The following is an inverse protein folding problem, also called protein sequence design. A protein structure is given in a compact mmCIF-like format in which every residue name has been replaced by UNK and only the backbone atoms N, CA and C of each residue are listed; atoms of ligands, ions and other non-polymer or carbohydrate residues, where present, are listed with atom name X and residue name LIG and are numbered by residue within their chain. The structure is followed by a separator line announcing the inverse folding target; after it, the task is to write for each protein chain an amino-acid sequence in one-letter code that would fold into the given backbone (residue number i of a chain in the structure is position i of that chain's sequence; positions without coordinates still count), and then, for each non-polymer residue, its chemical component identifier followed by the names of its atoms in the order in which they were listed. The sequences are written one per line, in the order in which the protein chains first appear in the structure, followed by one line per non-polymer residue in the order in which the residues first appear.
data_IF_470355796640
#
_entry.id   IF_470355796640
#
_cell.length_a   1.000
_cell.length_b   1.000
_cell.length_c   1.000
_cell.angle_alpha   90.00
_cell.angle_beta   90.00
_cell.angle_gamma   90.00
#
_symmetry.space_group_name_H-M   'P 1'
#
loop_
_entity.id
_entity.type
_entity.pdbx_description
1 polymer ?
#
# COMPACT_ATOMS: atom_id res chain seq x y z
N UNK A 1 -24.51 9.56 -64.96
CA UNK A 1 -24.44 10.37 -63.49
C UNK A 1 -24.99 9.71 -62.38
N UNK A 2 -24.21 9.85 -61.85
CA UNK A 2 -24.11 9.06 -60.14
C UNK A 2 -24.70 9.91 -59.05
N UNK A 3 -25.75 9.42 -58.63
CA UNK A 3 -26.48 10.34 -57.23
C UNK A 3 -25.72 9.72 -56.11
N UNK A 4 -25.10 10.37 -55.55
CA UNK A 4 -24.53 9.95 -53.89
C UNK A 4 -25.67 10.37 -53.06
N UNK A 5 -26.21 9.41 -53.04
CA UNK A 5 -27.27 9.39 -51.81
C UNK A 5 -26.41 9.33 -50.13
N UNK A 6 -26.16 11.06 -49.69
CA UNK A 6 -26.02 11.13 -48.26
C UNK A 6 -26.52 10.08 -47.21
N UNK A 7 -26.11 9.23 -47.01
CA UNK A 7 -26.85 8.30 -45.81
C UNK A 7 -26.61 9.63 -44.40
N UNK A 8 -27.74 9.80 -44.15
CA UNK A 8 -27.15 10.62 -42.82
C UNK A 8 -27.35 9.59 -41.72
N UNK A 9 -26.27 9.49 -41.02
CA UNK A 9 -25.90 8.54 -39.88
C UNK A 9 -26.55 9.43 -38.59
N UNK A 10 -27.49 7.85 -37.81
CA UNK A 10 -27.97 8.22 -36.54
C UNK A 10 -27.34 8.79 -35.63
N UNK A 11 -28.22 9.63 -34.79
CA UNK A 11 -27.77 10.03 -33.58
C UNK A 11 -27.08 9.43 -32.47
N UNK A 12 -25.31 9.51 -32.56
CA UNK A 12 -24.65 8.72 -31.59
C UNK A 12 -25.58 8.33 -30.41
N UNK A 13 -26.03 7.13 -29.80
CA UNK A 13 -25.99 7.33 -28.24
C UNK A 13 -25.29 8.52 -27.62
N UNK A 14 -25.59 9.06 -26.81
CA UNK A 14 -25.31 9.90 -25.42
C UNK A 14 -24.13 8.81 -24.74
N UNK A 15 -23.26 9.69 -24.53
CA UNK A 15 -21.93 8.78 -24.11
C UNK A 15 -22.50 8.64 -22.38
N UNK A 16 -21.95 7.68 -21.92
CA UNK A 16 -21.95 7.14 -20.41
C UNK A 16 -21.15 7.90 -19.62
N UNK A 17 -20.38 9.26 -19.77
CA UNK A 17 -20.17 10.66 -19.13
C UNK A 17 -21.43 11.19 -18.65
N UNK A 18 -22.52 11.59 -20.04
CA UNK A 18 -23.72 12.15 -19.91
C UNK A 18 -25.09 11.70 -19.03
N UNK A 19 -25.07 10.56 -19.55
CA UNK A 19 -25.51 10.01 -18.30
C UNK A 19 -25.75 10.02 -16.73
N UNK A 20 -24.33 9.80 -16.16
CA UNK A 20 -23.52 9.77 -14.95
C UNK A 20 -23.88 11.21 -14.63
N UNK A 21 -24.16 12.64 -15.57
CA UNK A 21 -23.80 13.64 -14.95
C UNK A 21 -25.55 13.93 -14.88
N UNK A 22 -26.63 13.96 -15.92
CA UNK A 22 -27.87 13.94 -15.25
C UNK A 22 -28.60 12.95 -14.22
N UNK A 23 -27.98 12.14 -14.24
CA UNK A 23 -27.93 11.50 -12.93
C UNK A 23 -27.90 11.91 -11.78
N UNK A 24 -26.29 12.44 -11.51
CA UNK A 24 -26.00 13.35 -10.86
C UNK A 24 -26.70 14.57 -10.42
N UNK A 25 -26.80 15.28 -11.67
CA UNK A 25 -27.83 16.84 -11.30
C UNK A 25 -29.52 16.47 -10.97
N UNK A 26 -29.91 14.92 -11.32
CA UNK A 26 -31.31 15.03 -10.44
C UNK A 26 -30.97 14.39 -9.46
N UNK A 27 -29.75 14.00 -8.80
CA UNK A 27 -29.70 13.68 -7.27
C UNK A 27 -29.27 15.03 -6.46
N UNK A 28 -28.82 16.13 -7.30
CA UNK A 28 -28.60 17.42 -6.70
C UNK A 28 -27.18 17.09 -6.19
N UNK A 29 -26.38 16.80 -6.92
CA UNK A 29 -24.82 16.56 -6.51
C UNK A 29 -24.18 17.82 -7.25
N UNK A 30 -24.51 18.73 -6.90
CA UNK A 30 -24.04 20.25 -7.80
C UNK A 30 -22.36 20.33 -7.60
N UNK A 31 -21.26 19.49 -7.18
CA UNK A 31 -19.83 19.93 -7.40
C UNK A 31 -19.29 18.17 -6.94
N UNK A 32 -19.25 17.86 -8.51
CA UNK A 32 -18.20 16.26 -8.10
C UNK A 32 -16.64 16.70 -8.66
N UNK A 33 -15.86 16.52 -7.48
CA UNK A 33 -14.52 16.60 -7.90
C UNK A 33 -14.02 15.36 -8.30
N UNK A 34 -14.20 14.97 -9.39
CA UNK A 34 -13.51 13.90 -10.33
C UNK A 34 -11.83 13.78 -9.80
N UNK A 35 -11.81 12.55 -8.65
CA UNK A 35 -10.34 12.33 -8.07
C UNK A 35 -9.80 12.06 -9.06
N UNK A 36 -8.30 12.70 -9.45
CA UNK A 36 -7.57 12.67 -10.75
C UNK A 36 -6.81 10.72 -10.18
N UNK A 37 -7.07 10.33 -11.39
CA UNK A 37 -6.30 9.08 -11.57
C UNK A 37 -4.46 9.10 -11.51
N UNK A 38 -4.18 8.84 -10.37
CA UNK A 38 -3.02 8.88 -9.75
C UNK A 38 -2.33 7.93 -10.86
N UNK A 39 -1.70 8.20 -11.87
CA UNK A 39 -0.68 7.64 -13.02
C UNK A 39 0.79 7.65 -12.47
N UNK A 40 1.21 6.24 -12.21
CA UNK A 40 2.29 5.77 -11.82
C UNK A 40 3.62 6.80 -12.84
N UNK A 41 4.53 7.32 -12.17
CA UNK A 41 5.66 7.89 -13.21
C UNK A 41 6.39 6.75 -13.59
N UNK A 42 6.08 5.41 -13.03
CA UNK A 42 7.61 4.39 -13.26
C UNK A 42 6.04 3.59 -14.23
N UNK A 43 6.41 2.81 -15.40
CA UNK A 43 5.72 2.54 -15.91
C UNK A 43 5.66 0.80 -15.69
N UNK A 44 3.99 -0.18 -15.44
CA UNK A 44 3.66 -0.69 -14.79
C UNK A 44 4.59 -1.85 -15.01
N UNK A 45 5.74 -2.09 -15.74
CA UNK A 45 6.52 -3.26 -16.47
C UNK A 45 7.39 -3.08 -15.62
N UNK A 46 7.68 -2.14 -15.10
CA UNK A 46 9.11 -1.53 -14.25
C UNK A 46 9.34 -1.69 -12.71
N UNK A 47 7.84 -1.74 -12.58
CA UNK A 47 7.39 -1.78 -10.79
C UNK A 47 7.44 -3.02 -10.28
N UNK A 48 8.80 -3.40 -9.26
CA UNK A 48 8.83 -4.65 -8.70
C UNK A 48 7.87 -5.42 -8.02
N UNK A 49 8.19 -7.05 -8.49
CA UNK A 49 7.26 -7.99 -7.80
C UNK A 49 7.86 -8.37 -6.52
N UNK A 50 6.45 -8.02 -5.24
CA UNK A 50 6.78 -8.24 -3.82
C UNK A 50 6.54 -9.58 -3.91
N UNK A 51 7.98 -9.99 -2.97
CA UNK A 51 7.71 -11.54 -2.86
C UNK A 51 6.98 -11.64 -1.25
N UNK A 52 6.27 -11.74 -0.15
CA UNK A 52 6.12 -11.79 0.86
C UNK A 52 7.47 -13.05 1.64
N UNK A 53 8.18 -12.58 2.54
CA UNK A 53 8.21 -13.42 3.44
C UNK A 53 7.48 -13.83 4.79
N UNK A 54 7.05 -15.34 4.68
CA UNK A 54 6.29 -15.15 5.86
C UNK A 54 6.91 -16.23 7.31
N UNK A 55 6.79 -15.50 7.91
CA UNK A 55 7.48 -16.06 9.77
C UNK A 55 6.88 -16.95 9.86
N UNK A 56 5.63 -17.58 9.50
CA UNK A 56 4.50 -18.21 10.01
C UNK A 56 4.27 -18.64 8.47
N UNK A 57 3.60 -20.25 8.40
CA UNK A 57 3.19 -21.00 7.16
C UNK A 57 1.56 -21.42 7.58
N UNK A 58 1.15 -22.44 8.69
CA UNK A 58 0.50 -22.44 9.17
C UNK A 58 -0.76 -22.42 9.95
N UNK A 59 -0.48 -21.87 10.90
CA UNK A 59 -1.65 -21.57 12.23
C UNK A 59 -1.80 -20.24 12.83
N UNK A 60 -2.47 -19.39 12.33
CA UNK A 60 -3.46 -18.36 12.95
C UNK A 60 -3.97 -18.72 14.43
N UNK A 61 -3.21 -19.87 15.01
CA UNK A 61 -3.56 -20.09 16.60
C UNK A 61 -3.09 -19.61 17.70
N UNK A 62 -3.99 -18.92 18.41
CA UNK A 62 -3.33 -18.37 19.74
C UNK A 62 -2.15 -19.10 20.41
N UNK A 63 -0.99 -18.65 19.66
CA UNK A 63 0.65 -18.57 20.46
C UNK A 63 0.62 -17.81 21.44
N UNK A 64 1.05 -17.96 22.72
CA UNK A 64 1.02 -17.59 23.41
C UNK A 64 2.10 -16.29 23.24
N UNK A 65 1.96 -15.15 23.46
CA UNK A 65 2.84 -13.49 23.33
C UNK A 65 4.21 -14.02 23.53
N UNK A 66 4.71 -14.84 24.71
CA UNK A 66 5.98 -15.26 24.86
C UNK A 66 7.30 -16.25 23.94
N UNK A 67 5.90 -16.91 23.37
CA UNK A 67 6.33 -18.12 21.90
C UNK A 67 6.47 -17.38 20.82
N UNK A 68 5.21 -16.54 20.75
CA UNK A 68 5.27 -15.64 19.39
C UNK A 68 6.66 -14.38 19.02
N UNK A 69 6.86 -14.26 20.22
CA UNK A 69 8.25 -12.98 20.36
C UNK A 69 9.29 -14.03 20.28
N UNK A 70 9.21 -14.85 21.03
CA UNK A 70 10.48 -16.37 20.56
C UNK A 70 10.74 -16.65 18.86
N UNK A 71 9.95 -16.82 18.52
CA UNK A 71 9.38 -17.11 16.72
C UNK A 71 9.92 -16.08 16.10
N UNK A 72 9.36 -14.78 16.51
CA UNK A 72 9.51 -13.50 15.79
C UNK A 72 11.26 -13.52 15.68
N UNK A 73 11.61 -13.25 16.91
CA UNK A 73 13.46 -13.22 17.13
C UNK A 73 14.10 -14.07 16.24
N UNK A 74 13.94 -15.31 16.75
CA UNK A 74 14.08 -16.47 15.65
C UNK A 74 14.48 -16.27 13.99
N UNK A 75 13.12 -15.78 13.78
CA UNK A 75 12.99 -15.71 12.41
C UNK A 75 13.42 -14.11 11.85
N UNK A 76 13.78 -13.33 12.92
CA UNK A 76 14.67 -12.18 12.40
C UNK A 76 16.06 -12.11 12.80
N UNK A 77 16.41 -12.89 13.12
CA UNK A 77 17.88 -13.47 13.34
C UNK A 77 17.92 -14.08 11.44
N UNK A 78 16.54 -14.58 10.80
CA UNK A 78 17.67 -15.42 9.33
C UNK A 78 17.67 -14.11 8.67
N UNK A 79 17.22 -12.84 8.92
CA UNK A 79 17.53 -11.01 8.51
C UNK A 79 18.26 -10.71 8.80
N UNK A 80 19.12 -11.24 10.01
CA UNK A 80 20.51 -10.49 10.42
C UNK A 80 21.47 -9.49 9.64
N UNK A 81 21.69 -9.43 8.75
CA UNK A 81 22.11 -8.95 7.60
C UNK A 81 21.49 -7.37 6.80
N UNK A 82 20.21 -6.89 7.30
CA UNK A 82 19.45 -6.50 6.99
C UNK A 82 18.62 -5.48 8.21
N UNK A 83 18.85 -4.23 8.01
CA UNK A 83 18.14 -3.30 8.88
C UNK A 83 16.76 -4.18 9.39
N UNK A 84 16.57 -3.89 10.33
CA UNK A 84 15.01 -4.10 10.63
C UNK A 84 14.41 -3.06 11.00
N UNK A 85 12.90 -2.86 10.62
CA UNK A 85 12.47 -2.15 10.33
C UNK A 85 10.98 -2.53 10.85
N UNK A 86 10.22 -1.84 12.37
CA UNK A 86 9.03 -2.32 12.54
C UNK A 86 8.08 -1.46 11.83
N UNK A 87 6.62 -2.35 11.28
CA UNK A 87 5.66 -0.65 10.99
C UNK A 87 4.56 -1.13 11.92
N UNK A 88 3.62 -0.13 11.99
CA UNK A 88 2.19 -0.47 12.78
C UNK A 88 1.07 0.13 12.52
N UNK A 89 -0.22 -0.12 11.84
CA UNK A 89 -0.64 0.86 11.60
C UNK A 89 -2.12 0.84 12.69
N UNK A 90 -2.25 2.22 13.35
CA UNK A 90 -3.20 1.91 14.60
C UNK A 90 -4.43 2.03 14.71
N UNK A 91 -5.52 2.09 15.66
CA UNK A 91 -6.62 2.99 15.17
C UNK A 91 -7.23 3.05 16.74
N UNK A 92 -7.87 4.21 17.13
CA UNK A 92 -8.18 4.64 18.36
C UNK A 92 -9.75 5.42 18.21
N UNK A 93 -10.15 5.93 19.36
CA UNK A 93 -11.77 6.55 19.41
C UNK A 93 -10.88 8.00 18.61
N UNK A 94 -9.77 8.30 18.94
CA UNK A 94 -9.65 9.57 18.16
C UNK A 94 -9.17 9.41 16.65
N UNK A 95 -8.90 8.16 16.18
CA UNK A 95 -9.02 7.94 14.67
C UNK A 95 -7.53 7.02 14.45
N UNK A 96 -6.98 7.70 13.42
CA UNK A 96 -5.96 6.46 12.89
C UNK A 96 -4.27 7.10 12.89
N UNK A 97 -3.08 6.03 13.14
CA UNK A 97 -2.01 6.54 13.47
C UNK A 97 -1.48 5.53 12.78
N UNK A 98 -0.05 5.85 12.25
CA UNK A 98 1.54 4.86 12.26
C UNK A 98 1.84 5.65 12.49
N UNK A 99 3.40 3.85 12.92
CA UNK A 99 4.27 3.95 13.75
C UNK A 99 5.53 3.07 12.59
N UNK A 100 6.85 4.03 12.72
CA UNK A 100 7.56 3.01 12.08
C UNK A 100 8.77 2.74 13.24
N UNK A 101 9.25 1.78 13.78
CA UNK A 101 10.39 1.85 14.52
C UNK A 101 11.84 1.55 14.12
N UNK A 102 13.24 1.91 13.92
CA UNK A 102 14.13 1.28 13.26
C UNK A 102 15.07 0.85 14.62
N UNK A 103 16.16 0.83 14.69
CA UNK A 103 16.99 0.04 15.66
C UNK A 103 17.41 1.55 16.74
N UNK A 104 17.63 2.54 16.14
CA UNK A 104 18.23 3.98 16.17
C UNK A 104 17.15 5.17 16.78
N UNK A 105 15.71 4.76 16.30
CA UNK A 105 14.56 5.88 16.59
C UNK A 105 13.36 5.24 16.06
N UNK A 106 12.70 6.02 16.21
CA UNK A 106 11.45 5.57 16.05
C UNK A 106 10.53 6.94 15.61
N UNK A 107 9.33 7.25 14.46
CA UNK A 107 9.10 7.83 13.94
C UNK A 107 7.16 7.51 14.23
N UNK A 108 6.54 8.47 14.01
CA UNK A 108 4.72 7.99 13.70
C UNK A 108 4.26 9.41 13.79
N UNK A 109 2.85 9.26 12.76
CA UNK A 109 1.84 10.54 12.42
C UNK A 109 0.73 10.07 12.61
N UNK A 110 0.17 11.18 13.21
CA UNK A 110 -1.50 10.76 13.11
C UNK A 110 -2.20 11.20 11.57
N UNK A 111 -3.60 10.57 11.56
CA UNK A 111 -4.07 10.58 10.32
C UNK A 111 -5.08 11.34 10.43
N UNK A 112 -5.94 11.35 9.81
CA UNK A 112 -7.52 11.66 9.75
C UNK A 112 -8.36 10.97 10.81
N UNK A 113 -9.34 10.85 11.01
CA UNK A 113 -10.49 10.16 11.41
C UNK A 113 -11.34 9.36 10.43
N UNK A 114 -11.15 10.05 9.01
CA UNK A 114 -11.97 9.44 8.56
C UNK A 114 -11.06 8.35 7.29
N UNK A 115 -9.86 7.93 7.70
CA UNK A 115 -9.16 6.82 7.37
C UNK A 115 -9.50 5.67 8.05
N UNK A 116 -9.00 4.41 7.23
CA UNK A 116 -9.26 2.82 7.10
C UNK A 116 -7.98 2.52 7.98
N UNK A 117 -7.78 1.42 9.07
CA UNK A 117 -6.67 0.66 9.34
C UNK A 117 -5.81 0.38 8.65
N UNK A 118 -6.27 -0.26 6.79
CA UNK A 118 -6.03 -0.44 6.19
C UNK A 118 -4.68 1.05 4.95
N UNK A 119 -5.97 1.82 5.05
CA UNK A 119 -5.12 3.08 4.63
C UNK A 119 -3.89 3.60 5.90
N UNK A 120 -3.79 3.24 7.08
CA UNK A 120 -2.53 3.70 7.92
C UNK A 120 -1.71 2.55 8.04
N UNK A 121 -2.17 1.04 8.12
CA UNK A 121 -0.66 0.24 7.88
C UNK A 121 0.08 0.59 6.10
N UNK A 122 -0.95 0.88 5.22
CA UNK A 122 0.12 1.60 4.39
C UNK A 122 0.90 3.14 4.38
N UNK A 123 0.24 3.93 5.04
CA UNK A 123 1.27 4.74 5.20
C UNK A 123 2.33 4.39 6.47
N UNK A 124 2.70 3.11 7.15
CA UNK A 124 3.66 3.35 7.51
C UNK A 124 4.73 2.77 6.82
N UNK A 125 4.52 1.79 5.99
CA UNK A 125 5.13 1.34 4.65
C UNK A 125 5.95 2.63 3.89
N UNK A 126 4.73 3.41 3.37
CA UNK A 126 4.94 4.25 2.52
C UNK A 126 6.33 5.19 3.51
N UNK A 127 5.90 5.04 4.94
CA UNK A 127 6.94 6.07 5.81
C UNK A 127 8.67 5.52 5.63
N UNK A 128 8.24 4.08 5.86
CA UNK A 128 9.33 2.92 6.24
C UNK A 128 10.14 3.25 5.09
N UNK A 129 9.50 3.00 3.62
CA UNK A 129 10.21 2.95 2.54
C UNK A 129 10.83 4.10 2.02
N UNK A 130 10.15 5.62 2.65
CA UNK A 130 10.86 6.57 2.46
C UNK A 130 12.01 7.13 2.82
N UNK A 131 12.22 6.90 4.45
CA UNK A 131 13.21 6.64 5.33
C UNK A 131 14.33 5.61 4.94
N UNK A 132 13.80 4.72 4.50
CA UNK A 132 15.06 3.67 3.93
C UNK A 132 16.14 3.92 3.17
N UNK A 133 15.34 5.09 1.80
CA UNK A 133 16.00 5.68 1.02
C UNK A 133 17.22 6.55 1.28
N UNK A 134 16.70 7.38 2.82
CA UNK A 134 17.46 8.01 3.19
C UNK A 134 18.98 7.47 3.87
N UNK A 135 18.56 6.17 3.96
CA UNK A 135 19.50 5.76 4.86
C UNK A 135 21.11 4.95 4.44
N UNK A 136 22.08 4.72 4.90
CA UNK A 136 23.38 4.21 3.99
C UNK A 136 23.74 2.75 4.11
N UNK A 137 21.95 1.84 4.04
CA UNK A 137 21.73 1.03 4.27
C UNK A 137 21.46 -0.05 3.15
N UNK A 138 22.60 -1.05 2.68
CA UNK A 138 22.46 -2.14 1.57
C UNK A 138 20.99 -2.74 1.72
N UNK A 139 20.19 -3.32 3.03
CA UNK A 139 19.26 -4.12 2.68
C UNK A 139 18.44 -3.50 4.02
N UNK A 140 16.77 -3.94 3.99
CA UNK A 140 15.98 -3.52 5.19
C UNK A 140 15.15 -4.57 4.90
N UNK A 141 14.68 -4.89 6.46
CA UNK A 141 13.64 -6.11 5.94
C UNK A 141 12.45 -5.30 7.27
N UNK A 142 11.31 -4.51 6.56
CA UNK A 142 10.30 -4.32 7.20
C UNK A 142 9.64 -5.56 7.55
N UNK A 143 9.32 -5.52 8.94
CA UNK A 143 8.87 -6.38 9.77
C UNK A 143 7.11 -5.94 10.36
N UNK A 144 5.72 -6.90 10.21
CA UNK A 144 4.70 -6.14 10.47
C UNK A 144 4.42 -5.51 9.81
N UNK A 145 3.02 -6.15 8.80
CA UNK A 145 2.45 -5.74 7.82
C UNK A 145 0.93 -6.07 8.14
N UNK A 146 0.00 -5.29 7.76
CA UNK A 146 -1.62 -5.99 7.94
C UNK A 146 -1.24 -7.15 6.85
N UNK A 147 -1.92 -8.38 6.81
CA UNK A 147 -2.06 -9.02 5.91
C UNK A 147 -2.90 -8.74 4.34
N UNK A 148 -4.04 -7.63 4.43
CA UNK A 148 -4.69 -6.98 3.05
C UNK A 148 -3.21 -6.04 3.12
N UNK A 149 -2.97 -4.78 3.49
CA UNK A 149 -1.86 -3.85 2.82
C UNK A 149 -0.69 -4.69 2.35
N UNK A 150 -0.28 -6.60 2.64
CA UNK A 150 0.79 -7.15 1.79
C UNK A 150 -0.03 -7.55 0.64
N UNK A 151 -1.24 -8.00 0.69
CA UNK A 151 -1.82 -8.55 -0.68
C UNK A 151 -2.41 -7.78 -1.76
N UNK A 152 -2.23 -6.32 -1.60
CA UNK A 152 -2.47 -5.11 -2.49
C UNK A 152 -1.05 -4.96 -2.44
N UNK A 153 -0.12 -5.01 -2.18
CA UNK A 153 1.65 -4.98 -2.38
C UNK A 153 2.03 -5.47 -3.43
N UNK A 154 1.27 -7.27 -3.53
CA UNK A 154 1.64 -8.23 -3.75
C UNK A 154 0.79 -8.22 -5.80
N UNK A 155 -0.50 -7.86 -5.35
CA UNK A 155 -1.34 -7.81 -5.92
C UNK A 155 -1.70 -6.57 -6.51
N UNK A 156 -0.92 -6.30 -8.19
CA UNK A 156 -1.59 -4.97 -8.92
C UNK A 156 -2.94 -4.73 -9.09
N UNK A 157 -4.09 -5.35 -8.75
CA UNK A 157 -4.83 -5.24 -9.35
C UNK A 157 -6.08 -4.40 -8.85
N UNK A 158 -5.38 -3.20 -7.97
CA UNK A 158 -6.17 -1.66 -7.81
C UNK A 158 -5.30 -0.62 -8.35
N UNK A 159 -5.32 0.41 -8.66
CA UNK A 159 -4.57 1.49 -8.56
C UNK A 159 -4.63 2.42 -7.06
N UNK A 160 -4.29 1.76 -5.76
CA UNK A 160 -4.13 2.64 -4.41
C UNK A 160 -3.16 3.34 -4.83
N UNK A 161 -3.34 4.58 -4.75
CA UNK A 161 -2.39 5.55 -4.32
C UNK A 161 -1.15 5.31 -3.29
N UNK A 162 -1.59 5.32 -2.48
CA UNK A 162 -0.30 4.67 -1.71
C UNK A 162 0.85 3.61 -2.05
N UNK A 163 -0.24 2.40 -2.62
CA UNK A 163 0.25 1.43 -3.21
C UNK A 163 1.02 1.46 -4.30
N UNK A 164 0.47 2.17 -5.03
CA UNK A 164 1.78 3.10 -5.85
C UNK A 164 2.95 3.64 -5.72
N UNK A 165 2.75 4.76 -4.58
CA UNK A 165 3.74 5.54 -4.19
C UNK A 165 4.65 4.07 -3.60
N UNK A 166 4.62 3.38 -2.76
CA UNK A 166 4.95 2.27 -2.33
C UNK A 166 6.37 1.61 -3.40
N UNK A 167 5.50 1.14 -4.08
CA UNK A 167 6.52 0.29 -5.43
C UNK A 167 7.24 1.44 -6.24
N UNK A 168 6.98 2.65 -6.42
CA UNK A 168 7.83 3.89 -6.99
C UNK A 168 9.22 4.23 -5.77
N UNK A 169 9.05 3.95 -4.99
CA UNK A 169 10.08 3.66 -3.56
C UNK A 169 10.82 2.68 -3.61
N UNK A 170 10.12 1.62 -3.99
CA UNK A 170 10.99 0.45 -3.78
C UNK A 170 11.96 0.10 -5.61
N UNK A 171 11.41 1.29 -6.21
CA UNK A 171 11.97 1.39 -7.80
C UNK A 171 13.69 1.97 -7.23
N UNK A 172 13.04 3.10 -6.98
CA UNK A 172 14.05 4.11 -6.59
C UNK A 172 15.04 3.24 -5.65
N UNK A 173 14.50 2.82 -4.54
CA UNK A 173 16.00 1.36 -3.65
C UNK A 173 17.05 0.49 -4.28
N UNK A 174 15.57 0.14 -5.17
CA UNK A 174 16.49 -1.13 -6.38
C UNK A 174 17.48 -0.41 -6.97
N UNK A 175 17.29 1.15 -8.04
CA UNK A 175 17.98 1.88 -8.57
C UNK A 175 19.30 1.58 -7.70
N UNK A 176 19.46 2.05 -6.50
CA UNK A 176 20.33 2.47 -5.34
C UNK A 176 21.69 1.31 -5.49
N UNK A 177 20.47 0.20 -5.27
CA UNK A 177 21.05 -0.96 -4.97
C UNK A 177 20.76 -1.61 -3.77
N UNK A 178 19.72 -1.16 -3.39
CA UNK A 178 19.00 -1.22 -1.90
C UNK A 178 17.55 -2.58 -2.38
N UNK A 179 18.10 -3.51 -1.12
CA UNK A 179 16.73 -4.44 -1.09
C UNK A 179 16.09 -4.30 0.17
N UNK A 180 14.96 -4.64 -0.15
CA UNK A 180 13.89 -4.33 0.99
C UNK A 180 12.62 -5.60 0.80
N UNK A 181 13.13 -6.50 1.77
CA UNK A 181 12.07 -7.30 2.15
C UNK A 181 11.29 -6.97 2.86
N UNK A 182 9.51 -7.78 2.84
CA UNK A 182 8.48 -7.58 3.75
C UNK A 182 8.42 -8.85 4.40
N UNK A 183 8.62 -8.87 6.07
CA UNK A 183 8.50 -10.14 6.57
C UNK A 183 6.91 -9.76 6.99
N UNK A 184 6.02 -10.60 7.36
CA UNK A 184 4.49 -10.55 7.67
C UNK A 184 5.00 -11.28 9.17
N UNK A 185 4.36 -10.95 10.07
CA UNK A 185 3.82 -11.29 11.13
C UNK A 185 3.12 -11.53 11.86
N UNK A 186 2.03 -12.32 12.37
CA UNK A 186 0.71 -12.38 12.87
C UNK A 186 1.03 -11.77 14.23
N UNK A 187 -0.36 -11.32 14.22
CA UNK A 187 -0.47 -10.03 15.91
C UNK A 187 -0.54 -11.31 16.69
N UNK A 188 0.50 -9.99 17.64
CA UNK A 188 0.95 -10.62 19.41
C UNK A 188 0.22 -9.67 19.76
N UNK A 189 -1.48 -10.01 20.26
CA UNK A 189 -2.01 -9.49 21.13
C UNK A 189 -1.27 -9.33 22.32
N UNK A 190 -0.71 -8.31 22.47
CA UNK A 190 -0.50 -8.07 24.41
C UNK A 190 -1.35 -7.83 24.69
N UNK A 191 -1.69 -7.99 25.89
CA UNK A 191 -3.15 -8.40 27.19
C UNK A 191 -2.80 -6.58 27.34
#
# INVERSE_FOLDING_TARGET
MSNYYYLSHSRTPWSFGFWVRKAMEEMGIEDFQICPVWVSRVAPWFLPEVFPCTCFTDKKESLPPPVACSLLLEHAFTHRESLPVYTDGSSSDAGFGFGVVFPDFCRGGRLPSVLSIFTAELSANLYATQVNFTLPQPSFTIFRYSFSALQALCNFNFPHPLVLAILEWLVLLGRRGCKVTFCWVPVMELI
#
